data_IF_447888447807
#
_entry.id   IF_447888447807
#
_cell.length_a   1.000
_cell.length_b   1.000
_cell.length_c   1.000
_cell.angle_alpha   90.00
_cell.angle_beta   90.00
_cell.angle_gamma   90.00
#
_symmetry.space_group_name_H-M   'P 1'
#
loop_
_entity.id
_entity.type
_entity.pdbx_description
1 polymer ?
#
# COMPACT_ATOMS: atom_id res chain seq x y z
N UNK A 1 -14.34 7.95 19.78
CA UNK A 1 -13.29 9.04 19.50
C UNK A 1 -13.74 10.10 18.49
N UNK A 2 -13.63 11.06 18.60
CA UNK A 2 -13.43 12.44 17.70
C UNK A 2 -12.37 12.76 17.26
N UNK A 3 -12.00 12.49 16.13
CA UNK A 3 -10.73 12.75 15.73
C UNK A 3 -10.95 13.53 14.71
N UNK A 4 -11.46 14.73 14.74
CA UNK A 4 -11.20 15.81 14.00
C UNK A 4 -10.12 16.85 15.02
N UNK A 5 -9.89 16.69 16.00
CA UNK A 5 -8.79 17.00 17.15
C UNK A 5 -7.43 17.10 16.55
N UNK A 6 -7.18 15.84 15.57
CA UNK A 6 -5.97 15.14 14.77
C UNK A 6 -5.86 15.90 13.81
N UNK A 7 -7.25 16.15 13.16
CA UNK A 7 -6.92 16.60 11.86
C UNK A 7 -6.86 18.07 11.20
N UNK A 8 -6.27 19.16 10.23
CA UNK A 8 -6.35 19.85 9.69
C UNK A 8 -7.01 20.27 8.54
N UNK A 9 -7.67 21.20 8.16
CA UNK A 9 -8.30 20.91 7.01
C UNK A 9 -7.85 21.21 5.93
N UNK A 10 -7.97 20.78 4.32
CA UNK A 10 -7.18 21.34 3.63
C UNK A 10 -7.41 22.76 3.58
N UNK A 11 -5.76 23.23 3.03
CA UNK A 11 -5.52 24.59 3.07
C UNK A 11 -6.91 24.65 1.43
N UNK A 12 -7.16 26.28 2.03
CA UNK A 12 -8.19 26.78 1.29
C UNK A 12 -7.45 27.45 -0.26
N UNK A 13 -6.32 27.68 -0.46
CA UNK A 13 -5.19 28.25 -1.40
C UNK A 13 -4.97 26.39 -2.19
N UNK A 14 -5.46 25.31 -1.74
CA UNK A 14 -4.95 23.98 -2.36
C UNK A 14 -6.03 23.48 -3.12
N UNK A 15 -7.26 24.17 -2.84
CA UNK A 15 -8.74 23.90 -3.31
C UNK A 15 -8.54 25.08 -4.65
N UNK A 16 -8.15 26.31 -4.49
CA UNK A 16 -7.90 27.46 -5.31
C UNK A 16 -7.37 27.43 -6.72
N UNK A 17 -6.01 26.97 -6.14
CA UNK A 17 -4.97 26.58 -7.53
C UNK A 17 -4.79 25.68 -7.97
N UNK A 18 -6.59 24.27 -8.08
CA UNK A 18 -6.65 23.88 -8.77
C UNK A 18 -7.24 24.48 -10.29
N UNK A 19 -8.30 25.27 -9.83
CA UNK A 19 -9.30 26.21 -11.08
C UNK A 19 -10.02 25.16 -11.51
N UNK A 20 -10.79 24.22 -10.62
CA UNK A 20 -11.66 23.26 -10.92
C UNK A 20 -13.01 23.89 -11.80
N UNK A 21 -13.43 23.62 -12.79
CA UNK A 21 -13.62 23.85 -13.28
C UNK A 21 -15.27 23.19 -14.08
N UNK A 22 -15.07 21.86 -13.73
CA UNK A 22 -16.14 21.13 -14.31
C UNK A 22 -16.62 19.71 -13.09
N UNK A 23 -17.99 19.83 -12.44
CA UNK A 23 -18.62 18.94 -11.35
C UNK A 23 -17.97 17.60 -11.23
N UNK A 24 -17.60 16.84 -12.35
CA UNK A 24 -16.85 15.79 -12.40
C UNK A 24 -15.61 15.79 -12.16
N UNK A 25 -14.85 16.95 -11.90
CA UNK A 25 -13.39 16.45 -11.32
C UNK A 25 -13.51 16.20 -10.05
N UNK A 26 -12.81 15.73 -9.12
CA UNK A 26 -11.87 14.65 -8.19
C UNK A 26 -12.54 15.94 -7.14
N UNK A 27 -11.94 17.06 -7.03
CA UNK A 27 -12.11 18.16 -5.97
C UNK A 27 -13.14 18.87 -5.71
N UNK A 28 -14.62 18.69 -7.03
CA UNK A 28 -15.70 19.05 -7.18
C UNK A 28 -16.41 18.11 -6.82
N UNK A 29 -16.25 16.46 -7.28
CA UNK A 29 -17.10 15.20 -6.56
C UNK A 29 -16.86 14.54 -5.33
N UNK A 30 -15.84 15.26 -4.36
CA UNK A 30 -15.59 14.28 -3.59
C UNK A 30 -16.13 15.24 -2.12
N UNK A 31 -16.23 15.13 -1.22
CA UNK A 31 -16.16 15.37 0.51
C UNK A 31 -15.03 16.06 0.74
N UNK A 32 -15.18 17.02 0.90
CA UNK A 32 -13.45 17.76 1.62
C UNK A 32 -13.56 18.10 2.92
N UNK A 33 -12.86 18.00 4.04
CA UNK A 33 -12.73 18.36 5.48
C UNK A 33 -12.02 19.92 4.56
N UNK A 34 -13.00 21.11 4.77
CA UNK A 34 -12.50 22.12 4.64
C UNK A 34 -12.62 23.33 6.08
N UNK A 35 -12.97 23.23 7.20
CA UNK A 35 -13.61 23.98 8.42
C UNK A 35 -13.08 23.08 9.46
N UNK A 36 -12.70 23.72 10.46
CA UNK A 36 -12.24 23.18 11.67
C UNK A 36 -14.02 22.79 12.41
N UNK A 37 -14.74 24.26 11.81
CA UNK A 37 -16.24 23.74 12.77
C UNK A 37 -17.28 23.05 12.26
N UNK A 38 -16.77 22.38 11.33
CA UNK A 38 -17.73 21.32 10.40
C UNK A 38 -17.10 20.20 9.83
N UNK A 39 -16.21 19.50 10.76
CA UNK A 39 -15.77 18.14 9.97
C UNK A 39 -17.13 16.92 10.12
N UNK A 40 -16.88 16.50 8.88
CA UNK A 40 -17.48 15.18 7.85
C UNK A 40 -17.87 14.51 8.93
N UNK A 41 -19.13 13.76 8.67
CA UNK A 41 -19.54 12.67 9.70
C UNK A 41 -18.64 11.38 8.94
N UNK A 42 -18.35 10.71 8.86
CA UNK A 42 -17.33 9.72 8.39
C UNK A 42 -18.73 7.94 7.59
N UNK A 43 -19.56 8.45 8.37
CA UNK A 43 -20.94 7.30 7.64
C UNK A 43 -20.77 7.37 6.21
N UNK A 44 -20.69 6.04 5.67
CA UNK A 44 -21.01 5.58 4.17
C UNK A 44 -19.50 6.04 3.27
N UNK A 45 -18.51 6.49 4.03
CA UNK A 45 -17.45 6.51 2.73
C UNK A 45 -16.75 5.57 2.49
N UNK A 46 -15.90 5.38 1.78
CA UNK A 46 -15.24 3.71 1.66
C UNK A 46 -14.06 4.25 1.61
N UNK A 47 -13.67 5.12 0.69
CA UNK A 47 -12.41 5.48 0.59
C UNK A 47 -12.11 7.10 1.39
N UNK A 48 -10.63 7.48 2.29
CA UNK A 48 -10.43 8.34 2.44
C UNK A 48 -8.76 8.93 2.15
N UNK A 49 -8.78 10.31 1.82
CA UNK A 49 -7.30 10.41 1.67
C UNK A 49 -7.39 11.15 3.01
N UNK A 50 -5.74 10.74 3.63
CA UNK A 50 -5.11 11.78 4.52
C UNK A 50 -3.99 12.22 4.05
N UNK A 51 -3.35 13.62 4.43
CA UNK A 51 -2.28 14.02 4.33
C UNK A 51 -1.49 13.30 5.39
N UNK A 52 -0.13 13.84 5.64
CA UNK A 52 0.72 13.73 6.44
C UNK A 52 1.91 13.88 6.30
N UNK A 53 1.92 15.48 6.98
CA UNK A 53 2.84 16.29 6.71
C UNK A 53 4.04 16.16 7.86
N UNK A 54 4.71 14.88 7.88
CA UNK A 54 5.84 14.80 8.74
C UNK A 54 7.11 14.12 8.07
N UNK A 55 8.25 14.37 8.30
CA UNK A 55 9.94 14.36 7.91
C UNK A 55 11.08 14.64 8.48
N UNK A 56 10.49 14.83 10.15
CA UNK A 56 11.76 14.62 10.83
C UNK A 56 12.49 13.28 11.03
N UNK A 57 12.18 12.58 10.85
CA UNK A 57 12.98 11.28 10.45
C UNK A 57 13.23 10.31 8.86
N UNK A 58 12.93 10.89 8.31
CA UNK A 58 12.66 11.53 6.81
C UNK A 58 14.31 11.43 6.94
N UNK A 59 15.58 10.29 6.23
CA UNK A 59 17.10 10.09 5.72
C UNK A 59 16.87 11.03 4.54
N UNK A 60 18.15 12.03 4.65
CA UNK A 60 17.97 12.11 3.62
C UNK A 60 17.50 13.13 2.43
N UNK A 61 16.00 13.43 3.21
CA UNK A 61 14.94 13.75 2.22
C UNK A 61 13.82 14.74 3.02
N UNK A 62 14.53 15.63 3.55
CA UNK A 62 14.08 16.91 4.55
C UNK A 62 13.39 17.92 3.58
N UNK A 63 12.22 17.79 3.68
CA UNK A 63 10.84 18.52 2.99
C UNK A 63 9.75 17.64 1.83
N UNK A 64 9.85 16.09 2.20
CA UNK A 64 8.78 15.59 1.76
C UNK A 64 7.52 15.30 2.39
N UNK A 65 7.58 16.02 3.55
CA UNK A 65 5.86 16.72 3.96
C UNK A 65 5.38 17.50 3.52
N UNK A 66 5.96 18.28 2.16
CA UNK A 66 5.18 19.15 1.67
C UNK A 66 4.19 18.49 0.55
N UNK A 67 4.82 16.92 0.58
CA UNK A 67 3.85 16.20 -0.68
C UNK A 67 2.08 16.60 -0.50
N UNK A 68 1.41 16.17 0.48
CA UNK A 68 0.08 16.11 0.77
C UNK A 68 -0.20 17.21 -0.29
N UNK A 69 -0.45 18.22 -0.13
CA UNK A 69 -0.53 19.77 -0.84
C UNK A 69 0.09 19.63 -2.32
N UNK A 70 0.75 19.23 -2.58
CA UNK A 70 1.18 19.21 -3.95
C UNK A 70 0.56 18.07 -4.69
N UNK A 71 0.57 17.09 -4.23
CA UNK A 71 -0.48 15.90 -5.09
C UNK A 71 -1.96 16.44 -4.73
N UNK A 72 -2.16 17.01 -3.87
CA UNK A 72 -3.52 16.95 -3.84
C UNK A 72 -4.11 18.23 -4.89
N UNK A 73 -3.60 19.14 -5.37
CA UNK A 73 -3.08 20.09 -6.89
C UNK A 73 -3.14 18.91 -8.31
N UNK A 74 -2.35 18.09 -8.09
CA UNK A 74 -2.59 17.04 -9.27
C UNK A 74 -4.00 16.48 -9.35
N UNK A 75 -4.04 15.86 -8.28
CA UNK A 75 -5.20 15.04 -8.13
C UNK A 75 -6.58 15.93 -7.92
N UNK A 76 -6.72 16.37 -7.83
CA UNK A 76 -8.46 17.47 -8.07
C UNK A 76 -8.67 17.67 -9.10
N UNK A 77 -8.14 17.92 -10.06
CA UNK A 77 -8.00 18.62 -11.06
C UNK A 77 -9.02 17.17 -12.69
N UNK A 78 -8.33 15.76 -11.53
CA UNK A 78 -8.40 14.62 -12.55
C UNK A 78 -10.01 13.98 -12.84
N UNK A 79 -10.56 13.47 -13.41
CA UNK A 79 -12.52 13.51 -14.04
C UNK A 79 -12.41 12.06 -12.74
N UNK A 80 -13.37 12.01 -12.02
CA UNK A 80 -14.00 11.09 -11.28
C UNK A 80 -15.15 10.65 -12.32
N UNK A 81 -14.81 8.86 -12.26
CA UNK A 81 -15.30 8.50 -13.09
C UNK A 81 -16.59 7.69 -12.87
N UNK A 82 -16.65 7.51 -11.45
CA UNK A 82 -17.56 6.68 -10.67
C UNK A 82 -18.57 7.19 -9.66
N UNK A 83 -19.78 6.49 -9.92
CA UNK A 83 -20.95 7.10 -9.35
C UNK A 83 -21.59 6.85 -7.89
N UNK A 84 -20.45 5.50 -7.30
CA UNK A 84 -21.17 4.51 -6.55
C UNK A 84 -20.04 5.12 -5.08
N UNK A 85 -18.90 5.17 -5.87
CA UNK A 85 -17.75 5.55 -4.85
C UNK A 85 -18.06 6.74 -4.44
N UNK A 86 -18.27 6.86 -2.76
CA UNK A 86 -17.96 8.00 -1.90
C UNK A 86 -16.34 8.52 -1.39
N UNK A 87 -15.78 9.33 -1.96
CA UNK A 87 -14.71 9.81 -1.39
C UNK A 87 -14.70 10.73 0.09
N UNK A 88 -13.90 10.86 0.73
CA UNK A 88 -13.44 12.04 1.38
C UNK A 88 -12.39 12.15 1.71
N UNK A 89 -11.73 13.59 1.74
CA UNK A 89 -10.43 13.83 1.96
C UNK A 89 -10.70 14.53 3.61
N UNK A 90 -10.06 14.19 4.34
CA UNK A 90 -10.25 14.76 6.20
C UNK A 90 -8.78 15.77 6.07
N UNK A 91 -8.09 16.07 5.30
CA UNK A 91 -7.37 17.06 5.22
C UNK A 91 -5.37 16.21 5.88
N UNK A 92 -4.77 16.59 6.76
CA UNK A 92 -3.57 16.40 6.74
C UNK A 92 -3.48 16.02 8.55
N UNK A 93 -2.98 14.77 8.94
CA UNK A 93 -2.65 14.87 10.16
C UNK A 93 -2.19 16.19 11.03
N UNK A 94 -2.34 15.99 12.18
CA UNK A 94 -1.73 17.43 12.77
C UNK A 94 -0.40 17.09 13.57
N UNK A 95 0.67 17.79 13.05
CA UNK A 95 2.28 17.29 13.34
C UNK A 95 2.21 17.50 14.88
N UNK A 96 2.33 17.21 15.67
CA UNK A 96 2.97 17.09 17.35
C UNK A 96 3.85 17.72 17.42
N UNK A 97 4.26 18.13 18.89
CA UNK A 97 5.60 18.42 18.89
C UNK A 97 7.06 17.51 18.97
N UNK A 98 6.45 16.26 19.07
CA UNK A 98 7.98 15.31 18.59
C UNK A 98 7.07 14.50 17.05
N UNK A 99 7.98 13.79 16.41
CA UNK A 99 7.56 12.75 15.50
C UNK A 99 6.56 11.70 15.93
N UNK A 100 6.96 11.18 17.70
CA UNK A 100 6.07 10.40 18.15
C UNK A 100 4.61 10.81 18.51
N UNK A 101 4.17 12.05 18.68
CA UNK A 101 2.93 12.80 18.70
C UNK A 101 2.18 12.31 17.52
N UNK A 102 2.96 13.13 16.41
CA UNK A 102 2.12 13.04 14.86
C UNK A 102 1.88 11.09 14.47
N UNK A 103 2.75 10.20 14.84
CA UNK A 103 1.91 9.00 14.92
C UNK A 103 1.41 8.12 15.55
N UNK A 104 1.61 8.81 16.47
CA UNK A 104 -0.13 8.69 18.10
C UNK A 104 -1.33 9.40 16.83
N UNK A 105 -1.46 10.46 16.00
CA UNK A 105 -2.47 10.62 15.84
C UNK A 105 -2.62 10.48 14.56
N UNK A 106 -1.93 9.93 13.64
CA UNK A 106 -2.10 9.12 12.61
C UNK A 106 -2.53 7.68 13.24
N UNK A 107 -2.20 6.92 14.20
CA UNK A 107 -2.73 5.98 14.56
C UNK A 107 -4.16 5.97 15.13
N UNK A 108 -4.65 6.95 15.55
CA UNK A 108 -6.21 7.03 16.30
C UNK A 108 -6.91 7.65 14.81
N UNK A 109 -6.44 8.20 13.86
CA UNK A 109 -7.16 8.55 12.95
C UNK A 109 -6.95 7.55 12.14
N UNK A 110 -6.53 6.36 11.59
CA UNK A 110 -6.41 5.25 11.12
C UNK A 110 -7.42 4.30 11.50
N UNK A 111 -7.23 3.87 12.89
CA UNK A 111 -8.02 3.34 14.02
C UNK A 111 -9.61 4.03 13.83
N UNK A 112 -10.14 4.72 13.70
CA UNK A 112 -11.01 5.18 13.83
C UNK A 112 -11.65 5.04 12.29
N UNK A 113 -11.07 5.43 11.32
CA UNK A 113 -11.15 4.61 9.69
C UNK A 113 -11.58 3.52 9.69
N UNK A 114 -10.35 2.23 10.02
CA UNK A 114 -11.06 0.95 9.90
C UNK A 114 -11.80 0.53 10.59
N UNK A 115 -12.33 1.39 11.69
CA UNK A 115 -13.98 0.99 12.25
C UNK A 115 -15.31 0.98 11.78
N UNK A 116 -14.50 2.25 10.58
CA UNK A 116 -15.95 2.73 9.47
C UNK A 116 -15.67 1.85 8.37
N UNK A 117 -15.04 1.09 7.85
CA UNK A 117 -14.62 0.17 7.20
C UNK A 117 -13.69 1.27 5.90
N UNK A 118 -13.43 2.36 5.76
CA UNK A 118 -12.88 3.44 5.05
C UNK A 118 -11.39 2.85 4.74
N UNK A 119 -11.18 2.99 3.75
CA UNK A 119 -9.98 2.76 3.49
C UNK A 119 -9.28 4.11 3.24
N UNK A 120 -8.27 4.39 3.93
CA UNK A 120 -7.33 5.03 3.58
C UNK A 120 -6.07 5.36 2.53
N UNK A 121 -5.96 6.47 1.67
CA UNK A 121 -5.21 6.90 1.06
C UNK A 121 -3.86 7.80 1.60
N UNK A 122 -3.18 7.33 2.51
CA UNK A 122 -2.03 7.86 3.50
C UNK A 122 -1.10 8.44 1.99
N UNK A 123 -1.01 9.91 2.13
CA UNK A 123 -0.60 11.22 1.28
C UNK A 123 0.84 11.75 1.61
N UNK A 124 2.19 11.44 1.37
CA UNK A 124 3.05 11.74 1.82
C UNK A 124 3.85 11.87 3.63
N UNK A 125 4.65 12.76 3.69
CA UNK A 125 5.77 12.35 4.38
C UNK A 125 6.64 11.15 4.55
N UNK A 126 7.63 10.88 5.01
CA UNK A 126 8.62 9.63 5.25
C UNK A 126 8.25 8.47 5.29
N UNK A 127 9.03 7.49 5.00
CA UNK A 127 8.23 5.73 4.59
C UNK A 127 8.15 5.65 6.25
N UNK A 128 9.20 6.06 6.92
CA UNK A 128 8.94 5.65 8.61
C UNK A 128 7.45 5.40 9.37
N UNK A 129 6.39 6.43 8.41
CA UNK A 129 4.64 6.17 8.27
C UNK A 129 4.60 4.96 8.50
N UNK A 130 5.02 4.15 7.73
CA UNK A 130 4.96 3.07 7.39
C UNK A 130 4.62 2.19 9.27
N UNK A 131 5.55 2.76 9.98
CA UNK A 131 5.48 1.71 11.48
C UNK A 131 4.09 1.88 12.18
N UNK A 132 3.67 3.44 12.38
CA UNK A 132 2.24 3.25 12.98
C UNK A 132 1.29 3.01 12.68
N UNK A 133 1.23 3.00 11.28
CA UNK A 133 0.26 2.44 10.30
C UNK A 133 -0.15 1.15 10.42
N UNK A 134 1.21 0.15 10.64
CA UNK A 134 1.05 -1.16 11.28
C UNK A 134 1.08 -1.30 12.82
N UNK A 135 1.15 -0.34 13.74
CA UNK A 135 1.08 -0.81 15.06
C UNK A 135 -0.64 -0.58 15.50
N UNK A 136 -1.16 -0.22 14.65
CA UNK A 136 -2.96 0.02 14.30
C UNK A 136 -3.47 -1.62 14.57
N UNK A 137 -2.63 -1.83 14.45
CA UNK A 137 -3.50 -3.67 14.10
C UNK A 137 -3.29 -4.11 15.40
N UNK A 138 -2.03 -4.02 16.31
CA UNK A 138 -2.01 -4.23 17.60
C UNK A 138 -3.70 -3.96 18.58
N UNK A 139 -4.50 -3.11 18.58
CA UNK A 139 -5.42 -2.64 18.83
C UNK A 139 -6.42 -3.51 17.96
N UNK A 140 -6.13 -3.90 17.53
CA UNK A 140 -7.41 -4.86 16.97
C UNK A 140 -7.49 -6.51 16.72
N UNK A 141 -6.03 -6.89 17.23
CA UNK A 141 -5.84 -8.02 17.17
C UNK A 141 -5.65 -9.36 15.95
N UNK A 142 -5.54 -8.36 14.95
CA UNK A 142 -5.55 -9.30 13.91
C UNK A 142 -3.91 -9.03 12.73
N UNK A 143 -3.63 -10.03 12.60
CA UNK A 143 -2.43 -10.75 11.66
C UNK A 143 -2.74 -9.58 10.50
N UNK A 144 -1.84 -9.35 9.86
CA UNK A 144 -1.33 -8.64 8.96
C UNK A 144 -0.60 -9.13 7.89
N UNK A 145 -0.56 -8.76 6.86
CA UNK A 145 0.49 -9.14 5.39
C UNK A 145 1.06 -7.02 5.16
N UNK A 146 1.84 -7.17 4.73
CA UNK A 146 2.41 -5.91 4.51
C UNK A 146 3.44 -5.80 3.19
N UNK A 147 2.98 -5.26 1.98
CA UNK A 147 3.23 -5.52 0.76
C UNK A 147 4.07 -4.14 0.68
N UNK A 148 5.32 -3.46 0.06
CA UNK A 148 6.21 -2.56 0.01
C UNK A 148 6.70 -2.86 -1.47
N UNK A 149 6.52 -1.53 -2.21
CA UNK A 149 6.89 -1.44 -3.19
C UNK A 149 8.44 -0.38 -3.47
N UNK A 150 9.46 -0.76 -3.19
CA UNK A 150 10.47 -0.85 -2.49
C UNK A 150 12.06 -1.18 -3.03
N UNK A 151 12.71 0.20 -3.51
CA UNK A 151 13.94 -0.65 -4.21
C UNK A 151 15.30 -0.98 -3.03
N UNK A 152 15.07 -0.84 -1.60
CA UNK A 152 15.32 -1.80 -0.23
C UNK A 152 14.32 -2.07 0.65
N UNK A 153 15.10 -2.70 1.33
CA UNK A 153 14.19 -3.52 2.72
C UNK A 153 14.32 -2.68 4.42
N UNK A 154 14.75 -1.55 3.69
CA UNK A 154 14.84 -0.37 5.03
C UNK A 154 14.96 -1.19 6.16
N UNK A 155 16.06 -2.15 6.27
CA UNK A 155 16.48 -2.51 7.82
C UNK A 155 17.62 -1.80 8.42
N UNK A 156 17.39 -0.85 8.87
CA UNK A 156 18.22 -0.07 9.65
C UNK A 156 19.23 -0.78 11.21
N UNK A 157 19.74 -0.07 11.58
CA UNK A 157 20.85 -0.58 12.94
C UNK A 157 19.78 0.23 13.58
N UNK A 158 19.80 -0.40 15.00
CA UNK A 158 19.20 -0.18 16.44
C UNK A 158 19.61 1.29 16.30
N UNK A 159 20.57 1.71 16.79
CA UNK A 159 21.31 2.64 16.88
C UNK A 159 20.76 4.30 16.72
N UNK A 160 20.19 4.26 15.19
CA UNK A 160 20.21 5.10 14.77
C UNK A 160 18.28 5.87 14.58
N UNK A 161 17.39 5.14 15.64
CA UNK A 161 16.16 4.93 15.88
C UNK A 161 15.55 5.13 14.52
N UNK A 162 13.83 5.19 14.97
CA UNK A 162 13.34 4.57 14.10
C UNK A 162 13.55 6.12 12.86
N UNK A 163 13.36 5.68 11.38
CA UNK A 163 13.62 6.70 10.14
C UNK A 163 12.86 6.22 9.30
N UNK A 164 12.91 6.57 8.06
CA UNK A 164 12.93 6.04 6.74
C UNK A 164 13.71 5.21 6.10
N UNK A 165 15.00 4.78 6.73
CA UNK A 165 15.61 3.39 5.94
C UNK A 165 15.73 2.17 7.19
N UNK A 166 14.81 2.44 8.29
CA UNK A 166 14.86 1.62 9.47
C UNK A 166 13.47 0.68 9.95
N UNK A 167 12.33 1.26 9.69
CA UNK A 167 10.74 1.10 9.57
C UNK A 167 10.63 0.00 9.85
N UNK A 168 11.35 -1.08 8.84
CA UNK A 168 10.89 -2.45 8.86
C UNK A 168 11.51 -3.02 9.85
N UNK A 169 13.21 -2.91 10.74
CA UNK A 169 13.62 -3.40 11.67
C UNK A 169 12.23 -3.27 12.78
N UNK A 170 11.94 -1.96 13.02
CA UNK A 170 10.80 -2.03 13.99
C UNK A 170 9.77 -2.59 14.02
N UNK A 171 8.96 -2.81 12.86
CA UNK A 171 7.98 -3.47 12.51
C UNK A 171 8.34 -5.30 12.74
N UNK A 172 9.50 -6.04 12.55
CA UNK A 172 10.06 -7.09 12.72
C UNK A 172 10.26 -7.26 14.32
N UNK A 173 10.63 -6.35 15.16
CA UNK A 173 10.95 -6.05 16.22
C UNK A 173 9.94 -5.97 17.57
N UNK A 174 8.89 -5.55 16.65
CA UNK A 174 7.57 -5.13 17.47
C UNK A 174 7.19 -6.77 18.14
N UNK A 175 6.76 -6.18 19.88
CA UNK A 175 6.21 -7.28 20.34
C UNK A 175 4.89 -6.58 21.57
N UNK A 176 3.72 -7.09 21.22
CA UNK A 176 3.56 -8.64 20.51
C UNK A 176 3.21 -8.55 18.79
N UNK A 177 4.05 -9.41 17.72
CA UNK A 177 3.58 -9.17 16.69
C UNK A 177 2.80 -9.52 16.16
N UNK A 178 2.30 -8.62 15.17
CA UNK A 178 0.75 -8.95 14.45
C UNK A 178 1.13 -8.91 12.57
N UNK A 179 2.56 -8.71 12.87
CA UNK A 179 3.03 -9.08 11.45
C UNK A 179 2.97 -10.33 10.48
N UNK A 180 1.85 -11.12 9.72
CA UNK A 180 2.15 -11.89 8.97
C UNK A 180 2.91 -12.46 7.87
N UNK A 181 2.74 -11.70 7.23
CA UNK A 181 3.77 -11.39 6.10
C UNK A 181 4.65 -10.27 5.63
N UNK A 182 5.43 -9.93 5.28
CA UNK A 182 6.39 -9.15 4.26
C UNK A 182 6.14 -9.35 3.39
N UNK A 183 6.29 -8.52 1.82
CA UNK A 183 6.20 -9.08 0.81
C UNK A 183 7.21 -7.74 0.32
N UNK A 184 8.31 -7.36 -0.47
CA UNK A 184 8.96 -6.43 -0.97
C UNK A 184 8.56 -6.95 -2.42
N UNK A 185 8.37 -5.65 -3.60
CA UNK A 185 8.42 -5.30 -4.93
C UNK A 185 9.70 -4.44 -5.16
N UNK A 186 10.87 -4.90 -5.84
CA UNK A 186 11.32 -3.90 -6.51
C UNK A 186 12.60 -4.21 -5.94
N UNK A 187 13.18 -4.94 -5.05
CA UNK A 187 14.35 -4.57 -4.81
C UNK A 187 15.42 -4.33 -5.60
N UNK A 188 16.62 -3.70 -5.57
CA UNK A 188 18.06 -3.46 -6.20
C UNK A 188 19.13 -4.20 -5.44
N UNK A 189 19.62 -5.82 -5.80
CA UNK A 189 20.46 -5.67 -4.87
C UNK A 189 21.71 -5.17 -4.73
N UNK A 190 22.43 -4.17 -5.68
CA UNK A 190 23.38 -3.42 -5.08
C UNK A 190 23.00 -1.64 -4.43
N UNK A 191 21.62 -1.87 -3.98
CA UNK A 191 21.77 -1.23 -2.44
C UNK A 191 21.26 -1.50 -1.57
N UNK A 192 21.42 -3.57 -1.59
CA UNK A 192 21.13 -4.04 -0.47
C UNK A 192 21.98 -4.84 0.28
N UNK A 193 22.79 -5.23 0.82
CA UNK A 193 23.81 -5.89 1.80
C UNK A 193 23.50 -7.74 1.71
N UNK A 194 24.09 -8.24 0.93
CA UNK A 194 23.91 -10.01 0.99
C UNK A 194 23.71 -10.38 2.53
N UNK A 195 23.91 -9.95 3.84
CA UNK A 195 23.51 -10.72 4.92
C UNK A 195 21.93 -10.12 5.13
N UNK A 196 21.41 -9.31 4.81
CA UNK A 196 20.39 -8.26 4.38
C UNK A 196 19.30 -8.89 3.86
N UNK A 197 19.66 -9.54 2.34
CA UNK A 197 18.76 -10.81 1.29
C UNK A 197 18.51 -11.93 2.29
N UNK A 198 19.54 -12.69 2.69
CA UNK A 198 19.66 -13.77 3.36
C UNK A 198 18.70 -13.90 4.62
N UNK A 199 19.19 -12.90 5.67
CA UNK A 199 18.03 -12.34 6.39
C UNK A 199 16.24 -12.55 6.28
N UNK A 200 15.92 -11.59 4.97
CA UNK A 200 14.57 -12.01 4.47
C UNK A 200 14.31 -13.01 3.97
N UNK A 201 15.25 -13.68 4.02
CA UNK A 201 15.51 -15.15 3.23
C UNK A 201 14.57 -16.25 4.12
N UNK A 202 15.53 -16.01 5.54
CA UNK A 202 15.42 -16.82 6.59
C UNK A 202 13.84 -16.13 7.58
N UNK A 203 13.62 -15.10 7.59
CA UNK A 203 12.20 -14.86 7.89
C UNK A 203 11.12 -15.58 7.00
N UNK A 204 11.29 -16.06 5.91
CA UNK A 204 10.80 -16.17 4.65
C UNK A 204 9.91 -15.22 4.31
N UNK A 205 9.91 -14.05 4.65
CA UNK A 205 9.55 -13.24 3.04
C UNK A 205 9.62 -12.76 1.65
N UNK A 206 8.75 -12.43 1.46
CA UNK A 206 8.46 -12.51 0.34
C UNK A 206 9.24 -11.36 -1.05
N UNK A 207 10.53 -11.96 -1.27
CA UNK A 207 11.44 -10.65 -1.98
C UNK A 207 11.33 -10.52 -3.68
N UNK A 208 11.17 -9.62 -4.21
CA UNK A 208 11.21 -9.46 -5.67
C UNK A 208 12.11 -9.10 -5.82
N UNK A 209 12.65 -9.18 -6.56
CA UNK A 209 13.88 -8.28 -7.58
C UNK A 209 13.08 -6.98 -8.89
N UNK A 210 13.68 -6.31 -9.02
CA UNK A 210 12.77 -5.47 -10.10
C UNK A 210 12.86 -5.60 -11.11
N UNK A 211 14.19 -6.77 -11.88
CA UNK A 211 14.15 -7.00 -12.86
C UNK A 211 13.19 -8.41 -12.91
N UNK A 212 13.33 -9.03 -11.90
CA UNK A 212 11.69 -10.51 -11.97
C UNK A 212 10.43 -9.84 -12.66
N UNK A 213 10.20 -8.96 -11.96
CA UNK A 213 8.78 -8.34 -12.20
C UNK A 213 8.42 -7.58 -13.29
N UNK A 214 9.41 -6.39 -13.54
CA UNK A 214 9.41 -5.64 -14.70
C UNK A 214 9.31 -6.96 -16.01
N UNK A 215 10.09 -8.21 -15.87
CA UNK A 215 10.43 -9.38 -16.85
C UNK A 215 8.65 -10.07 -17.31
N UNK A 216 8.02 -10.53 -15.92
CA UNK A 216 7.02 -10.59 -15.74
C UNK A 216 6.22 -10.14 -14.58
N UNK A 217 5.53 -8.66 -15.07
CA UNK A 217 4.43 -7.67 -14.76
C UNK A 217 3.42 -8.78 -13.93
N UNK A 218 2.65 -9.33 -14.46
CA UNK A 218 1.79 -10.13 -14.37
C UNK A 218 1.74 -11.25 -12.62
N UNK A 219 3.14 -11.32 -12.10
CA UNK A 219 3.39 -11.40 -10.69
C UNK A 219 3.39 -10.84 -9.54
N UNK A 220 2.75 -9.20 -10.39
CA UNK A 220 2.84 -7.56 -9.27
C UNK A 220 0.97 -8.49 -8.53
N UNK A 221 0.21 -9.00 -9.44
CA UNK A 221 -1.38 -8.99 -8.86
C UNK A 221 -1.36 -9.64 -7.92
N UNK A 222 -0.66 -11.08 -7.83
CA UNK A 222 -1.04 -11.51 -6.55
C UNK A 222 -0.20 -11.35 -5.74
N UNK A 223 0.63 -10.78 -5.82
CA UNK A 223 1.72 -10.31 -4.78
C UNK A 223 0.93 -8.43 -3.77
N UNK A 224 -0.13 -7.98 -4.71
CA UNK A 224 -0.66 -6.46 -3.99
C UNK A 224 -1.84 -7.74 -3.97
N UNK A 225 -2.27 -7.73 -4.15
CA UNK A 225 -3.48 -8.29 -3.65
C UNK A 225 -3.54 -9.19 -2.39
N UNK A 226 -2.26 -9.49 -2.25
CA UNK A 226 -2.38 -10.20 -0.58
C UNK A 226 -2.02 -9.23 0.66
N UNK A 227 -1.82 -7.70 0.16
CA UNK A 227 -1.64 -7.29 0.97
C UNK A 227 -3.00 -6.74 2.19
N UNK A 228 -2.21 -6.49 3.25
CA UNK A 228 -3.43 -5.54 4.65
C UNK A 228 -2.79 -4.36 4.26
N UNK A 229 -1.58 -4.08 4.22
CA UNK A 229 -0.85 -2.57 3.88
C UNK A 229 0.07 -2.50 2.77
N UNK A 230 -0.46 -1.34 1.71
CA UNK A 230 0.55 -1.16 0.39
C UNK A 230 1.01 0.04 0.90
N UNK A 231 2.47 -0.24 1.36
CA UNK A 231 3.24 1.24 1.20
C UNK A 231 4.22 1.24 -0.32
N UNK A 232 4.25 2.55 -0.54
CA UNK A 232 5.11 3.02 -2.03
C UNK A 232 6.06 3.91 -1.90
N UNK A 233 7.14 3.62 -1.71
CA UNK A 233 8.29 4.79 -1.76
C UNK A 233 8.42 5.22 -3.14
N UNK A 234 8.41 6.61 -3.36
CA UNK A 234 8.98 6.87 -4.67
C UNK A 234 9.98 6.93 -5.19
N UNK A 235 10.88 6.31 -4.49
CA UNK A 235 12.51 6.15 -5.11
C UNK A 235 12.70 4.54 -5.66
N UNK A 236 11.28 4.12 -5.52
CA UNK A 236 11.70 3.01 -6.28
C UNK A 236 10.90 2.56 -7.70
N UNK A 237 10.50 3.84 -8.33
CA UNK A 237 10.48 4.46 -9.89
C UNK A 237 12.08 5.12 -10.71
N UNK A 238 11.79 5.10 -11.89
CA UNK A 238 12.95 5.73 -12.67
C UNK A 238 13.10 6.93 -12.37
N UNK A 239 14.06 7.34 -12.58
CA UNK A 239 13.90 9.04 -12.19
C UNK A 239 13.55 10.13 -13.29
N UNK A 240 13.54 8.94 -14.40
CA UNK A 240 12.89 9.82 -15.78
C UNK A 240 11.23 9.51 -15.57
N UNK A 241 10.93 9.14 -14.93
CA UNK A 241 9.32 9.17 -14.54
C UNK A 241 9.00 9.72 -13.28
N UNK A 242 10.08 9.53 -12.14
CA UNK A 242 9.86 10.41 -10.70
C UNK A 242 11.07 10.79 -10.07
N UNK A 243 11.40 11.93 -11.18
CA UNK A 243 12.24 12.39 -9.88
C UNK A 243 12.51 13.32 -9.01
N UNK A 244 10.81 13.11 -8.10
CA UNK A 244 10.72 14.11 -6.81
C UNK A 244 11.15 13.03 -5.71
N UNK A 245 12.45 12.43 -5.23
CA UNK A 245 13.20 12.10 -4.37
C UNK A 245 14.48 12.54 -4.19
N UNK A 246 15.05 12.95 -3.71
CA UNK A 246 16.47 12.93 -2.95
C UNK A 246 17.40 11.62 -3.71
N UNK A 247 17.16 11.11 -3.44
CA UNK A 247 18.20 9.65 -4.15
C UNK A 247 17.55 8.94 -5.32
N UNK A 248 17.12 9.69 -6.34
CA UNK A 248 16.52 9.10 -7.75
C UNK A 248 17.15 8.05 -8.42
N UNK A 249 16.83 6.87 -9.12
CA UNK A 249 17.45 5.98 -9.53
C UNK A 249 17.41 5.72 -11.24
N UNK A 250 18.00 5.90 -12.01
CA UNK A 250 17.54 5.71 -13.76
C UNK A 250 16.96 4.54 -13.80
N UNK A 251 17.35 3.29 -12.67
CA UNK A 251 16.73 2.05 -12.75
C UNK A 251 15.74 2.39 -11.53
N UNK A 252 14.57 1.55 -12.41
CA UNK A 252 13.58 1.67 -11.41
C UNK A 252 11.66 0.79 -12.08
N UNK A 253 10.96 1.18 -11.40
CA UNK A 253 9.60 1.23 -12.17
C UNK A 253 9.21 1.96 -13.29
N UNK A 254 8.54 2.08 -13.99
CA UNK A 254 7.81 2.99 -14.60
C UNK A 254 6.71 3.63 -14.49
N UNK A 255 5.91 5.21 -14.71
CA UNK A 255 4.46 5.24 -14.25
C UNK A 255 3.71 4.14 -14.39
N UNK A 256 3.56 3.42 -15.69
CA UNK A 256 2.79 2.58 -16.11
C UNK A 256 2.64 0.95 -14.82
N UNK A 257 3.92 0.60 -14.33
CA UNK A 257 4.25 -0.28 -13.88
C UNK A 257 3.28 -0.07 -12.20
N UNK A 258 3.67 1.07 -11.73
CA UNK A 258 2.62 1.99 -10.66
C UNK A 258 1.43 2.07 -10.91
N UNK A 259 0.84 2.98 -12.13
CA UNK A 259 -0.32 3.22 -12.16
C UNK A 259 -1.49 1.28 -11.87
N UNK A 260 -0.58 -0.03 -13.25
CA UNK A 260 -1.13 -1.29 -12.97
C UNK A 260 -0.60 -1.55 -11.12
N UNK A 261 0.40 -1.78 -10.53
CA UNK A 261 0.12 -2.21 -9.40
C UNK A 261 -1.23 -1.32 -8.33
N UNK A 262 -0.95 0.17 -8.16
CA UNK A 262 -2.13 0.48 -7.60
C UNK A 262 -2.91 0.07 -8.13
N UNK A 263 -4.06 -0.20 -9.27
CA UNK A 263 -5.27 -0.28 -10.02
C UNK A 263 -5.52 -2.01 -8.77
N UNK A 264 -4.33 -3.01 -9.35
CA UNK A 264 -4.26 -4.42 -8.39
C UNK A 264 -4.60 -4.14 -6.90
N UNK A 265 -4.27 -3.40 -6.84
CA UNK A 265 -4.45 -2.93 -4.84
C UNK A 265 -5.64 -2.46 -4.45
N UNK A 266 -6.29 -1.27 -5.65
CA UNK A 266 -7.76 -1.10 -5.51
C UNK A 266 -8.56 -2.28 -6.23
N UNK A 267 -8.57 -2.80 -6.95
CA UNK A 267 -8.92 -4.74 -6.89
C UNK A 267 -9.37 -5.53 -5.42
N UNK A 268 -8.08 -5.44 -4.57
CA UNK A 268 -8.14 -6.42 -3.71
C UNK A 268 -9.22 -5.60 -2.62
N UNK A 269 -10.49 -6.50 -1.86
CA UNK A 269 -11.09 -6.46 -0.71
C UNK A 269 -10.31 -6.57 0.32
N UNK A 270 -8.89 -7.16 0.57
CA UNK A 270 -8.14 -7.44 1.53
C UNK A 270 -7.81 -6.42 2.15
N UNK A 271 -7.45 -5.23 1.56
CA UNK A 271 -6.40 -4.14 1.30
C UNK A 271 -7.40 -3.04 2.21
N UNK A 272 -6.73 -3.02 3.93
CA UNK A 272 -7.49 -1.74 4.34
C UNK A 272 -6.24 -0.75 4.32
N UNK A 273 -5.23 -0.39 4.07
CA UNK A 273 -4.50 0.81 3.47
C UNK A 273 -3.75 0.88 2.62
N UNK A 274 -3.42 1.97 1.99
CA UNK A 274 -2.29 2.29 0.84
C UNK A 274 -1.57 3.59 1.35
N UNK A 275 -0.10 3.16 1.63
CA UNK A 275 0.20 5.12 1.56
C UNK A 275 1.65 5.13 0.31
N UNK A 276 1.81 6.42 0.09
CA UNK A 276 2.61 7.12 -0.79
C UNK A 276 3.60 8.07 -0.04
N UNK A 277 4.59 7.34 0.06
CA UNK A 277 5.76 8.13 1.01
C UNK A 277 7.14 8.50 0.11
N UNK A 278 7.97 9.35 0.87
CA UNK A 278 9.44 9.66 -0.02
C UNK A 278 9.17 10.68 -1.01
N UNK A 279 7.70 11.29 -1.80
CA UNK A 279 7.87 12.39 -2.35
C UNK A 279 8.16 13.68 -1.90
N UNK A 280 9.17 14.50 -2.34
CA UNK A 280 9.35 15.62 -2.34
C UNK A 280 9.15 16.45 -3.73
N UNK A 281 8.96 17.57 -3.03
CA UNK A 281 9.11 18.29 -4.22
C UNK A 281 9.72 19.33 -4.40
N UNK A 282 10.81 19.22 -3.42
CA UNK A 282 12.19 19.97 -3.86
C UNK A 282 12.85 19.55 -4.78
N UNK A 283 12.59 18.25 -5.24
CA UNK A 283 13.28 17.40 -6.21
C UNK A 283 12.87 17.42 -7.41
N UNK A 284 11.19 17.37 -7.52
CA UNK A 284 10.70 17.09 -8.12
C UNK A 284 10.36 18.54 -9.86
N UNK A 285 10.49 17.74 -10.99
CA UNK A 285 10.26 18.59 -11.73
C UNK A 285 9.31 19.19 -12.74
N UNK A 286 8.83 20.26 -12.99
CA UNK A 286 6.93 20.54 -13.30
C UNK A 286 6.11 19.84 -13.32
N UNK A 287 6.59 19.10 -11.70
CA UNK A 287 5.25 18.15 -10.85
C UNK A 287 4.94 16.71 -11.55
N UNK A 288 6.54 16.45 -12.36
CA UNK A 288 5.74 15.42 -12.87
C UNK A 288 5.98 13.97 -11.68
N UNK A 289 6.08 13.98 -10.49
CA UNK A 289 6.38 12.96 -9.85
C UNK A 289 4.89 13.39 -9.14
N UNK A 290 4.47 14.21 -9.22
CA UNK A 290 2.95 14.78 -8.37
C UNK A 290 2.53 14.06 -9.42
N UNK A 291 1.75 14.46 -10.65
CA UNK A 291 0.98 14.42 -11.77
C UNK A 291 1.07 12.34 -11.58
N UNK A 292 1.67 11.99 -11.41
CA UNK A 292 2.15 10.36 -11.90
C UNK A 292 1.73 9.66 -10.16
N UNK A 293 1.99 10.56 -9.28
CA UNK A 293 1.31 10.32 -8.06
C UNK A 293 0.17 10.14 -7.79
N UNK A 294 -0.83 11.30 -8.67
CA UNK A 294 -2.42 11.25 -9.00
C UNK A 294 -2.48 10.33 -9.87
N UNK A 295 -1.82 10.16 -10.81
CA UNK A 295 -2.60 9.25 -11.60
C UNK A 295 -2.72 7.80 -10.90
N UNK A 296 -1.92 7.50 -10.34
CA UNK A 296 -1.59 6.31 -9.24
C UNK A 296 -2.88 6.35 -8.38
N UNK A 297 -2.84 7.26 -7.79
CA UNK A 297 -4.59 7.00 -7.09
C UNK A 297 -5.39 7.09 -7.57
N UNK A 298 -5.42 8.04 -9.05
CA UNK A 298 -6.91 7.44 -9.41
C UNK A 298 -7.29 6.12 -10.16
N UNK A 299 -6.00 5.34 -10.77
CA UNK A 299 -6.16 3.94 -10.55
C UNK A 299 -6.35 3.31 -9.61
N UNK A 300 -5.80 3.79 -8.90
CA UNK A 300 -6.29 2.86 -7.10
C UNK A 300 -7.89 3.08 -7.08
N UNK A 301 -8.38 4.02 -7.39
CA UNK A 301 -9.55 4.60 -7.16
C UNK A 301 -10.44 3.93 -8.34
N UNK A 302 -10.09 4.15 -9.56
CA UNK A 302 -10.74 2.84 -10.63
C UNK A 302 -10.89 1.16 -9.86
N UNK A 303 -9.86 0.95 -9.54
CA UNK A 303 -9.75 -0.37 -9.46
C UNK A 303 -10.50 -1.15 -8.00
N UNK A 304 -10.63 0.50 -7.26
CA UNK A 304 -11.68 -0.02 -6.34
C UNK A 304 -13.07 0.19 -6.28
N UNK A 305 -13.39 0.79 -7.05
CA UNK A 305 -14.75 0.71 -7.50
C UNK A 305 -15.64 -0.10 -8.32
N UNK A 306 -14.39 -1.15 -8.85
CA UNK A 306 -14.66 -2.27 -9.75
C UNK A 306 -14.38 -3.77 -8.54
N UNK A 307 -14.37 -3.58 -7.52
CA UNK A 307 -14.00 -4.77 -6.32
C UNK A 307 -14.79 -5.12 -6.43
N UNK A 308 -14.98 -6.75 -6.63
CA UNK A 308 -16.24 -7.91 -6.63
C UNK A 308 -15.81 -8.73 -5.31
N UNK A 309 -16.75 -9.62 -5.08
CA UNK A 309 -16.67 -10.50 -3.63
C UNK A 309 -15.60 -12.00 -4.22
N UNK A 310 -14.72 -11.92 -4.30
CA UNK A 310 -13.71 -12.58 -4.78
C UNK A 310 -12.26 -13.30 -3.81
N UNK A 311 -13.04 -13.10 -2.93
CA UNK A 311 -11.94 -13.71 -1.74
C UNK A 311 -12.94 -15.24 -1.13
N UNK A 312 -12.10 -16.63 -1.36
CA UNK A 312 -12.87 -17.58 -1.31
C UNK A 312 -12.84 -17.72 0.56
N UNK A 313 -14.33 -18.44 0.90
CA UNK A 313 -14.97 -18.11 1.69
C UNK A 313 -16.23 -19.53 1.53
N UNK A 314 -16.61 -19.55 2.87
CA UNK A 314 -17.34 -20.91 3.10
C UNK A 314 -18.62 -20.43 2.31
N UNK A 315 -19.29 -19.26 2.21
CA UNK A 315 -20.19 -18.66 1.60
C UNK A 315 -20.69 -18.89 0.23
N UNK A 316 -19.11 -18.89 -0.75
CA UNK A 316 -19.31 -18.48 -2.03
C UNK A 316 -18.21 -19.46 -2.86
N UNK A 317 -18.08 -20.88 -2.23
CA UNK A 317 -17.33 -21.95 -2.64
C UNK A 317 -17.61 -22.38 -3.86
N UNK A 318 -19.00 -22.06 -4.40
CA UNK A 318 -19.36 -22.29 -5.90
C UNK A 318 -19.17 -21.40 -6.77
N UNK A 319 -19.03 -19.91 -6.68
CA UNK A 319 -17.95 -18.92 -7.37
C UNK A 319 -17.02 -19.74 -7.94
N UNK A 320 -16.15 -20.64 -7.52
CA UNK A 320 -14.81 -21.08 -7.84
C UNK A 320 -15.02 -22.41 -8.90
N UNK A 321 -14.12 -22.45 -9.63
CA UNK A 321 -13.56 -23.69 -9.89
C UNK A 321 -12.51 -24.25 -8.93
N UNK A 322 -12.51 -25.70 -8.72
CA UNK A 322 -11.70 -26.36 -7.71
C UNK A 322 -10.84 -27.30 -8.39
N UNK A 323 -9.58 -27.03 -8.36
CA UNK A 323 -8.37 -27.69 -9.33
C UNK A 323 -7.54 -28.99 -7.90
N UNK A 324 -7.22 -29.81 -8.02
CA UNK A 324 -6.88 -30.27 -6.85
C UNK A 324 -5.50 -31.11 -7.26
N UNK A 325 -4.10 -30.74 -7.02
CA UNK A 325 -2.76 -31.50 -7.48
C UNK A 325 -2.26 -32.15 -6.16
N UNK A 326 -2.53 -33.87 -6.83
CA UNK A 326 -1.65 -34.31 -5.65
C UNK A 326 -0.25 -34.86 -6.24
N UNK A 327 0.80 -34.62 -4.84
CA UNK A 327 1.90 -34.94 -4.98
C UNK A 327 2.21 -36.34 -4.14
N UNK A 328 3.20 -36.89 -4.81
CA UNK A 328 3.36 -38.11 -4.03
C UNK A 328 4.09 -38.10 -2.39
N UNK A 329 4.88 -36.91 -2.19
CA UNK A 329 5.68 -36.98 -1.21
C UNK A 329 5.08 -35.71 0.08
N UNK A 330 3.97 -35.02 -0.42
CA UNK A 330 3.29 -33.74 0.06
C UNK A 330 1.96 -34.16 0.24
N UNK A 331 1.13 -32.93 0.79
CA UNK A 331 -0.10 -32.60 1.33
C UNK A 331 -0.48 -32.42 -0.50
N UNK A 332 -2.01 -32.61 -0.75
CA UNK A 332 -2.32 -32.37 -1.97
C UNK A 332 -2.33 -30.73 -2.10
N UNK A 333 -2.38 -29.70 -3.28
CA UNK A 333 -2.44 -28.50 -3.02
C UNK A 333 -3.81 -28.33 -3.93
N UNK A 334 -4.80 -27.55 -3.06
CA UNK A 334 -5.68 -27.25 -3.96
C UNK A 334 -5.80 -25.24 -4.38
N UNK A 335 -6.04 -25.40 -5.60
CA UNK A 335 -6.37 -24.23 -6.61
C UNK A 335 -7.59 -23.75 -6.34
N UNK A 336 -8.12 -22.49 -6.16
CA UNK A 336 -9.16 -22.02 -6.72
C UNK A 336 -9.24 -20.69 -7.69
N UNK A 337 -10.21 -21.70 -8.92
CA UNK A 337 -10.03 -19.91 -9.66
C UNK A 337 -11.44 -19.42 -9.79
N UNK A 338 -11.72 -18.00 -9.44
CA UNK A 338 -12.94 -16.96 -9.57
C UNK A 338 -13.36 -17.39 -10.78
N UNK A 339 -14.64 -17.45 -10.60
CA UNK A 339 -15.40 -17.67 -11.90
C UNK A 339 -15.38 -16.83 -13.09
N UNK A 340 -15.48 -15.79 -12.31
CA UNK A 340 -16.16 -14.34 -12.97
C UNK A 340 -14.53 -13.31 -13.07
N UNK A 341 -13.97 -13.37 -12.43
CA UNK A 341 -12.52 -12.61 -12.47
C UNK A 341 -11.71 -12.95 -13.02
N UNK A 342 -11.70 -14.50 -13.16
CA UNK A 342 -10.11 -15.48 -13.10
C UNK A 342 -8.92 -15.33 -11.93
N UNK A 343 -9.02 -15.17 -10.85
CA UNK A 343 -8.08 -14.67 -9.52
C UNK A 343 -7.96 -16.50 -9.55
N UNK A 344 -6.46 -16.27 -8.81
CA UNK A 344 -6.31 -18.09 -8.84
C UNK A 344 -5.84 -17.62 -7.29
N UNK A 345 -6.28 -18.87 -6.25
CA UNK A 345 -5.66 -18.82 -5.11
C UNK A 345 -5.16 -20.08 -4.48
N UNK A 346 -4.52 -20.66 -3.75
CA UNK A 346 -4.18 -21.73 -3.35
C UNK A 346 -4.91 -21.75 -2.02
N UNK A 347 -4.85 -22.98 -1.35
CA UNK A 347 -5.52 -23.03 -0.60
C UNK A 347 -4.33 -23.81 0.26
N UNK A 348 -4.11 -23.30 1.64
CA UNK A 348 -2.73 -23.66 2.97
C UNK A 348 -3.68 -24.09 3.91
N UNK A 349 -3.42 -25.06 4.86
CA UNK A 349 -3.70 -25.14 6.39
C UNK A 349 -4.67 -24.37 7.05
N UNK A 350 -5.76 -25.28 7.58
CA UNK A 350 -6.27 -24.33 8.24
C UNK A 350 -7.60 -23.48 7.48
N UNK A 351 -7.70 -24.01 6.28
CA UNK A 351 -8.86 -23.12 5.34
C UNK A 351 -8.13 -21.68 5.05
N UNK A 352 -6.93 -21.35 5.07
CA UNK A 352 -6.64 -20.45 4.74
C UNK A 352 -6.58 -20.02 3.31
N UNK A 353 -6.48 -18.68 2.74
CA UNK A 353 -6.41 -19.03 0.98
C UNK A 353 -5.38 -17.74 0.67
N UNK A 354 -4.04 -18.10 0.00
CA UNK A 354 -3.13 -17.35 -0.31
C UNK A 354 -3.54 -17.10 -1.88
N UNK A 355 -3.64 -15.50 -2.30
CA UNK A 355 -3.26 -15.14 -3.72
C UNK A 355 -2.67 -15.90 -4.84
N UNK A 356 -2.85 -16.24 -5.69
CA UNK A 356 -1.79 -17.10 -6.48
C UNK A 356 -2.06 -16.88 -7.96
N UNK A 357 -0.99 -17.12 -8.57
CA UNK A 357 -1.43 -16.80 -10.05
C UNK A 357 -1.54 -18.34 -10.94
N UNK A 358 -1.85 -18.13 -12.39
CA UNK A 358 -1.76 -19.18 -13.33
C UNK A 358 -0.70 -19.68 -12.86
N UNK A 359 0.05 -19.24 -13.06
CA UNK A 359 1.64 -20.15 -13.15
C UNK A 359 2.31 -21.07 -12.54
N UNK A 360 1.54 -20.63 -10.85
CA UNK A 360 1.40 -21.23 -9.66
C UNK A 360 0.83 -22.79 -9.94
N UNK A 361 -0.23 -22.49 -10.94
CA UNK A 361 -0.74 -23.75 -10.64
C UNK A 361 -0.14 -24.76 -11.74
N UNK A 362 0.42 -24.11 -12.76
CA UNK A 362 1.16 -24.41 -13.85
C UNK A 362 2.45 -25.69 -13.70
N UNK A 363 2.73 -24.90 -12.15
CA UNK A 363 4.20 -25.49 -11.78
C UNK A 363 4.01 -26.56 -11.07
N UNK A 364 2.80 -26.24 -10.44
CA UNK A 364 2.19 -27.87 -9.91
C UNK A 364 1.75 -29.00 -10.59
N UNK A 365 1.26 -28.90 -11.70
CA UNK A 365 0.94 -29.65 -12.87
C UNK A 365 2.37 -29.81 -13.29
N UNK A 366 3.56 -29.40 -13.04
CA UNK A 366 4.74 -30.22 -13.51
C UNK A 366 5.21 -31.14 -12.41
N UNK A 367 4.67 -31.33 -11.50
CA UNK A 367 5.17 -31.77 -9.98
C UNK A 367 6.24 -31.15 -8.84
N UNK A 368 6.05 -29.51 -9.24
CA UNK A 368 6.86 -28.48 -8.32
C UNK A 368 6.05 -27.63 -7.81
N UNK A 369 6.18 -27.76 -6.15
CA UNK A 369 5.52 -27.45 -5.41
C UNK A 369 6.11 -25.61 -5.57
N UNK A 370 4.61 -24.51 -5.53
CA UNK A 370 5.23 -22.91 -5.98
C UNK A 370 5.39 -22.84 -4.15
N UNK A 371 6.89 -21.96 -4.57
CA UNK A 371 7.30 -21.17 -3.37
C UNK A 371 7.12 -21.34 -2.51
N UNK A 372 5.56 -20.00 -2.71
CA UNK A 372 4.41 -19.35 -2.10
C UNK A 372 4.07 -19.85 -1.03
N UNK A 373 3.41 -21.06 -1.59
CA UNK A 373 2.41 -21.90 -1.06
C UNK A 373 3.69 -22.57 0.20
N UNK A 374 4.65 -23.03 -0.25
CA UNK A 374 5.88 -23.60 0.49
C UNK A 374 6.19 -22.63 2.02
N UNK A 375 6.52 -21.48 1.38
CA UNK A 375 6.54 -20.31 2.42
C UNK A 375 5.67 -20.14 3.79
N UNK A 376 4.42 -19.70 3.20
CA UNK A 376 2.87 -19.73 4.11
C UNK A 376 2.77 -21.29 4.75
N UNK A 377 3.10 -22.39 3.97
CA UNK A 377 2.90 -23.57 4.96
C UNK A 377 3.60 -23.55 6.26
N UNK A 378 4.61 -23.27 6.03
CA UNK A 378 6.11 -23.56 6.77
C UNK A 378 5.53 -22.41 8.32
N UNK A 379 4.77 -21.41 7.86
CA UNK A 379 4.80 -20.42 8.83
C UNK A 379 3.49 -20.46 9.85
N UNK A 380 2.65 -21.62 9.16
CA UNK A 380 1.61 -22.27 10.29
C UNK A 380 1.50 -23.33 10.67
N UNK A 381 2.79 -24.00 10.48
CA UNK A 381 3.22 -25.02 11.19
C UNK A 381 4.07 -24.50 12.42
#
# INVERSE_FOLDING_TARGET
MDISVFLNPVKEEVIEDCHLNHDRQIGNSITIFKNEDDFPSLDGFQVAFVGVEEDRNAVDNEGCKAAPDVIRRALYPLFNHWHDLKILDLGNVKTGFSADDTYYALEQVFLQLLKYHIVPVFIGGSQDLTYPIYKVYEYTGKFVNITAIDPRFDIGQDKDGLNSESFLSYIILHQPSYLFNYTNIGYQTYYIDIDTIELMKQLMFDIYRLGTIKNRSELSEPLVRNADILTIDVAAFCASDMPGVKRSSPNGFSSEDGCKMTRYAGLSQRLTSIGFFNYNPKYDINNQSANNLAEMIWYFLEGFSLRQNDIPTAKNRDDFKRYTINFEDYDDIIFLCHKTTGKWWMEIPENHFIPCSKDDYDMAMRNEIPDRWWQFYQKLM
#
